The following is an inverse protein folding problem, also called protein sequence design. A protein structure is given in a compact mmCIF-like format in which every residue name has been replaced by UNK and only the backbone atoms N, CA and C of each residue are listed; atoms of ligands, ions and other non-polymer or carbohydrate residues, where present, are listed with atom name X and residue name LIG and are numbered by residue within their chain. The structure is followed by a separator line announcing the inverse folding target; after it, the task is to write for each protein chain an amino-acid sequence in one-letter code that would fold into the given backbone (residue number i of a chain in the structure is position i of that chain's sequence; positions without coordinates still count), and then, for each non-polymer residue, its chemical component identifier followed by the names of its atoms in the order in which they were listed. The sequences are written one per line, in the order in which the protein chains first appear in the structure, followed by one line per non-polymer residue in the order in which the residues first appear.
data_IF_451363945447
#
_entry.id   IF_451363945447
#
_cell.length_a   1.000
_cell.length_b   1.000
_cell.length_c   1.000
_cell.angle_alpha   90.00
_cell.angle_beta   90.00
_cell.angle_gamma   90.00
#
_symmetry.space_group_name_H-M   'P 1'
#
loop_
_entity.id
_entity.type
_entity.pdbx_description
1 polymer ?
#
# COMPACT_ATOMS: atom_id res chain seq x y z
N UNK A 1 -21.44 6.74 1.44
CA UNK A 1 -22.59 6.50 0.39
C UNK A 1 -22.97 6.89 -0.95
N UNK A 2 -22.43 6.15 -2.53
CA UNK A 2 -22.69 6.92 -3.49
C UNK A 2 -23.76 7.82 -3.70
N UNK A 3 -23.97 8.80 -4.13
CA UNK A 3 -24.66 9.78 -3.98
C UNK A 3 -25.40 9.60 -5.30
N UNK A 4 -25.70 8.39 -5.50
CA UNK A 4 -26.62 8.10 -6.81
C UNK A 4 -26.04 8.17 -7.99
N UNK A 5 -25.58 7.25 -8.89
CA UNK A 5 -25.26 7.26 -10.24
C UNK A 5 -26.44 6.98 -11.33
N UNK A 6 -27.58 7.57 -10.59
CA UNK A 6 -28.21 8.03 -11.89
C UNK A 6 -29.36 9.21 -11.26
N UNK A 7 -29.27 9.98 -12.10
CA UNK A 7 -30.29 11.58 -11.98
C UNK A 7 -31.31 11.44 -12.07
N UNK A 8 -32.06 9.58 -11.81
CA UNK A 8 -33.12 9.59 -12.05
C UNK A 8 -33.83 9.12 -10.31
N UNK A 9 -34.74 10.41 -10.06
CA UNK A 9 -35.56 10.19 -9.07
C UNK A 9 -35.47 10.97 -7.55
N UNK A 10 -35.43 12.32 -7.36
CA UNK A 10 -35.85 12.48 -6.28
C UNK A 10 -37.43 12.63 -6.04
N UNK A 11 -37.40 11.39 -4.67
CA UNK A 11 -38.58 11.00 -4.42
C UNK A 11 -39.34 12.24 -4.24
N UNK A 12 -40.59 12.54 -4.91
CA UNK A 12 -41.01 13.44 -5.04
C UNK A 12 -41.89 13.71 -3.66
N UNK A 13 -42.11 14.46 -3.24
CA UNK A 13 -42.52 14.89 -1.70
C UNK A 13 -43.49 14.52 -1.14
N UNK A 14 -45.39 14.33 -2.29
CA UNK A 14 -45.97 13.53 -1.52
C UNK A 14 -45.58 11.76 -1.42
N UNK A 15 -44.96 11.08 -1.80
CA UNK A 15 -44.02 10.21 -1.92
C UNK A 15 -43.32 9.86 -0.55
N UNK A 16 -42.62 11.01 -0.27
CA UNK A 16 -41.35 10.89 0.87
C UNK A 16 -42.40 10.94 1.96
N UNK A 17 -43.36 12.08 2.04
CA UNK A 17 -44.50 11.64 3.53
C UNK A 17 -45.58 10.80 3.95
N UNK A 18 -45.02 9.83 2.90
CA UNK A 18 -45.61 8.30 2.78
C UNK A 18 -44.63 6.92 3.61
N UNK A 19 -43.80 7.33 3.57
CA UNK A 19 -42.47 6.73 3.92
C UNK A 19 -42.30 6.70 5.61
N UNK A 20 -42.74 5.86 5.97
CA UNK A 20 -42.66 5.66 7.58
C UNK A 20 -41.30 5.45 8.01
N UNK A 21 -40.16 5.40 7.64
CA UNK A 21 -38.78 5.09 7.94
C UNK A 21 -37.93 5.30 6.94
N UNK A 22 -36.62 6.45 7.29
CA UNK A 22 -35.51 6.54 6.44
C UNK A 22 -34.40 5.82 7.33
N UNK A 23 -34.07 4.77 6.87
CA UNK A 23 -32.76 4.21 7.05
C UNK A 23 -31.24 4.79 6.49
N UNK A 24 -30.58 5.58 6.97
CA UNK A 24 -29.50 6.04 6.53
C UNK A 24 -27.99 5.22 7.28
N UNK A 25 -28.16 4.59 5.79
CA UNK A 25 -26.45 3.81 5.83
C UNK A 25 -25.40 3.90 6.10
N UNK A 26 -24.30 3.71 6.64
CA UNK A 26 -23.16 4.09 6.57
C UNK A 26 -21.64 2.77 6.09
N UNK A 27 -20.50 3.28 6.10
CA UNK A 27 -19.08 2.29 5.85
C UNK A 27 -19.11 1.91 7.10
N UNK A 28 -18.14 0.67 7.53
CA UNK A 28 -18.21 0.35 8.56
C UNK A 28 -16.98 1.49 9.11
N UNK A 29 -16.89 2.21 10.21
CA UNK A 29 -15.51 3.07 11.00
C UNK A 29 -14.40 2.70 11.04
N UNK A 30 -14.63 1.37 11.63
CA UNK A 30 -13.66 0.72 11.79
C UNK A 30 -12.79 -0.38 11.15
N UNK A 31 -11.19 -0.23 10.88
CA UNK A 31 -10.88 -1.16 10.01
C UNK A 31 -11.39 -2.63 10.52
N UNK A 32 -10.80 -2.86 11.83
CA UNK A 32 -11.31 -4.03 12.21
C UNK A 32 -12.93 -5.09 12.06
N UNK A 33 -13.55 -4.46 11.96
CA UNK A 33 -15.19 -4.43 11.78
C UNK A 33 -15.16 -4.30 9.99
N UNK A 34 -14.50 -3.83 9.24
CA UNK A 34 -14.48 -4.12 8.37
C UNK A 34 -13.41 -5.44 7.23
N UNK A 35 -12.75 -5.38 7.82
CA UNK A 35 -11.74 -6.60 7.86
C UNK A 35 -12.52 -7.65 7.94
N UNK A 36 -13.80 -7.93 9.14
CA UNK A 36 -14.76 -9.09 9.27
C UNK A 36 -15.40 -9.55 8.25
N UNK A 37 -16.10 -8.54 7.24
CA UNK A 37 -16.75 -8.18 6.36
C UNK A 37 -15.69 -8.60 4.93
N UNK A 38 -14.75 -8.18 5.17
CA UNK A 38 -13.87 -9.00 3.71
C UNK A 38 -13.18 -10.09 3.95
N UNK A 39 -13.24 -10.41 5.30
CA UNK A 39 -12.77 -12.41 5.37
C UNK A 39 -14.18 -13.11 4.94
N UNK A 40 -15.24 -12.46 5.05
CA UNK A 40 -16.56 -13.10 4.87
C UNK A 40 -16.94 -13.29 3.20
N UNK A 41 -16.60 -11.95 2.50
CA UNK A 41 -17.35 -12.10 1.98
C UNK A 41 -16.24 -11.69 0.64
N UNK A 42 -14.32 -12.00 0.80
CA UNK A 42 -13.54 -12.35 -0.56
C UNK A 42 -13.25 -13.96 -0.53
N UNK A 43 -13.10 -14.12 -1.65
CA UNK A 43 -12.85 -15.61 -2.59
C UNK A 43 -11.39 -16.07 -2.22
N UNK A 44 -11.01 -16.32 -0.80
CA UNK A 44 -9.64 -16.42 -0.45
C UNK A 44 -9.97 -18.23 0.15
N UNK A 45 -10.82 -18.65 0.45
CA UNK A 45 -10.83 -19.81 0.28
C UNK A 45 -10.76 -20.97 -1.15
N UNK A 46 -9.61 -21.12 -1.51
CA UNK A 46 -9.19 -22.04 -2.51
C UNK A 46 -8.11 -23.16 -2.31
N UNK A 47 -8.29 -24.29 -2.93
CA UNK A 47 -8.11 -25.20 -2.76
C UNK A 47 -6.07 -25.87 -2.55
N UNK A 48 -5.75 -24.63 -3.60
CA UNK A 48 -3.91 -24.66 -3.25
C UNK A 48 -3.47 -23.42 -3.89
N UNK A 49 -2.52 -22.87 -3.41
CA UNK A 49 -1.43 -23.42 -2.54
C UNK A 49 -2.02 -23.06 -1.31
N UNK A 50 -1.54 -23.56 -0.12
CA UNK A 50 -1.83 -22.86 0.94
C UNK A 50 -1.31 -21.57 1.36
N UNK A 51 -2.13 -20.44 1.37
CA UNK A 51 -1.78 -19.60 1.28
C UNK A 51 -2.37 -18.67 3.01
N UNK A 52 -1.20 -18.00 3.80
CA UNK A 52 -1.40 -17.44 5.56
C UNK A 52 -1.44 -16.22 5.06
N UNK A 53 -2.68 -15.34 5.29
CA UNK A 53 -2.77 -13.87 5.32
C UNK A 53 -3.29 -13.55 6.95
N UNK A 54 -1.78 -12.56 7.41
CA UNK A 54 -2.12 -12.13 8.90
C UNK A 54 -3.22 -10.69 9.01
N UNK A 55 -3.50 -11.29 10.22
CA UNK A 55 -4.54 -10.08 10.78
C UNK A 55 -3.75 -8.27 10.40
N UNK A 56 -2.66 -8.42 10.52
CA UNK A 56 -2.03 -7.20 9.96
C UNK A 56 -2.49 -6.74 8.24
N UNK A 57 -2.35 -7.65 7.92
CA UNK A 57 -2.37 -7.14 6.34
C UNK A 57 -4.08 -7.20 6.21
N UNK A 58 -5.34 -7.89 6.76
CA UNK A 58 -6.31 -7.94 6.79
C UNK A 58 -6.17 -6.32 6.89
N UNK A 59 -5.77 -5.63 8.61
CA UNK A 59 -6.05 -4.26 9.04
C UNK A 59 -5.65 -3.88 7.77
N UNK A 60 -4.05 -4.09 6.71
CA UNK A 60 -3.96 -2.80 6.12
C UNK A 60 -4.70 -2.72 5.06
N UNK A 61 -5.15 -3.67 4.34
CA UNK A 61 -6.39 -3.60 3.17
C UNK A 61 -7.57 -3.08 3.20
N UNK A 62 -8.14 -2.82 4.55
CA UNK A 62 -9.17 -2.08 4.75
C UNK A 62 -8.44 -0.58 5.10
N UNK A 63 -7.67 0.02 5.70
CA UNK A 63 -7.04 0.88 5.77
C UNK A 63 -6.94 1.69 4.42
N UNK A 64 -6.52 0.88 3.21
CA UNK A 64 -6.64 1.63 1.72
C UNK A 64 -8.17 2.26 1.66
N UNK A 65 -9.25 1.55 1.67
CA UNK A 65 -10.28 1.88 1.81
C UNK A 65 -10.01 3.65 2.74
N UNK A 66 -10.24 3.01 4.11
CA UNK A 66 -10.26 4.48 4.63
C UNK A 66 -9.67 5.59 4.53
N UNK A 67 -8.30 5.52 3.98
CA UNK A 67 -7.12 6.64 3.47
C UNK A 67 -8.29 6.84 2.15
N UNK A 68 -8.45 6.10 1.50
CA UNK A 68 -9.69 6.53 -0.14
C UNK A 68 -10.62 7.41 0.58
N UNK A 69 -11.35 6.97 1.64
CA UNK A 69 -12.43 7.56 2.18
C UNK A 69 -12.39 9.16 2.66
N UNK A 70 -10.61 9.73 3.32
CA UNK A 70 -10.40 10.74 3.68
C UNK A 70 -9.67 11.54 2.55
N UNK A 71 -9.56 11.10 1.58
CA UNK A 71 -8.51 11.68 0.62
C UNK A 71 -9.54 12.88 -0.21
N UNK A 72 -8.75 13.75 -0.28
CA UNK A 72 -9.40 15.20 -1.21
C UNK A 72 -9.21 14.73 -3.20
N UNK A 73 -8.55 13.63 -3.14
CA UNK A 73 -8.02 12.97 -4.38
C UNK A 73 -9.20 11.95 -4.82
N UNK A 74 -10.27 11.86 -3.99
CA UNK A 74 -10.97 10.73 -4.20
C UNK A 74 -12.18 11.50 -4.29
N UNK A 75 -13.24 10.91 -5.28
CA UNK A 75 -14.70 11.65 -5.44
C UNK A 75 -15.77 11.04 -4.44
N UNK A 76 -15.79 11.47 -3.27
CA UNK A 76 -16.58 10.94 -2.10
C UNK A 76 -18.10 10.88 -2.84
N UNK A 77 -18.64 11.59 -3.59
CA UNK A 77 -19.81 11.56 -4.04
C UNK A 77 -19.84 10.72 -4.47
N UNK A 78 -19.16 9.60 -5.38
CA UNK A 78 -18.79 7.98 -5.62
C UNK A 78 -19.10 7.20 -4.76
N UNK A 79 -17.91 7.48 -3.70
CA UNK A 79 -17.71 6.87 -2.44
C UNK A 79 -17.31 5.53 -2.84
N UNK A 80 -16.49 5.24 -1.64
CA UNK A 80 -15.42 3.92 -1.75
C UNK A 80 -16.21 3.03 -1.06
N UNK A 81 -16.62 1.79 -1.78
CA UNK A 81 -17.59 0.69 -1.63
C UNK A 81 -16.56 -0.96 -0.55
N UNK A 82 -16.99 -1.43 -0.17
CA UNK A 82 -16.55 -2.55 0.41
C UNK A 82 -15.65 -3.31 -0.71
N UNK A 83 -16.08 -3.63 -1.52
CA UNK A 83 -15.26 -3.97 -3.13
C UNK A 83 -14.24 -3.55 -3.55
N UNK A 84 -13.47 -2.48 -2.90
CA UNK A 84 -12.39 -2.09 -3.39
C UNK A 84 -11.31 -3.28 -2.28
N UNK A 85 -11.23 -3.08 -0.82
CA UNK A 85 -10.94 -3.87 0.01
C UNK A 85 -10.86 -5.73 -0.48
N UNK A 86 -12.47 -6.10 -1.01
CA UNK A 86 -12.40 -7.56 -1.15
C UNK A 86 -11.71 -7.73 -2.60
N UNK A 87 -11.89 -7.02 -3.45
CA UNK A 87 -10.77 -7.57 -4.85
C UNK A 87 -9.68 -6.96 -4.64
N UNK A 88 -9.02 -6.05 -3.43
CA UNK A 88 -7.65 -5.78 -3.14
C UNK A 88 -7.15 -7.60 -2.83
N UNK A 89 -8.01 -7.65 -1.36
CA UNK A 89 -7.75 -9.43 -1.29
C UNK A 89 -7.30 -10.74 -1.99
N UNK A 90 -8.56 -10.51 -2.79
CA UNK A 90 -8.51 -11.37 -4.05
C UNK A 90 -7.57 -11.40 -4.77
N UNK A 91 -6.77 -9.99 -5.25
CA UNK A 91 -5.70 -9.97 -5.92
C UNK A 91 -4.41 -10.47 -5.04
N UNK A 92 -4.45 -9.79 -4.25
CA UNK A 92 -3.24 -10.46 -2.88
C UNK A 92 -3.35 -12.03 -3.04
N UNK A 93 -4.20 -12.59 -2.68
CA UNK A 93 -4.43 -14.33 -2.39
C UNK A 93 -3.71 -15.17 -4.11
N UNK A 94 -4.60 -14.12 -4.87
CA UNK A 94 -4.09 -14.47 -6.36
C UNK A 94 -2.48 -14.66 -6.68
N UNK A 95 -2.02 -13.25 -6.16
CA UNK A 95 -0.82 -13.29 -6.21
C UNK A 95 0.34 -14.31 -5.72
N UNK A 96 -0.32 -14.41 -4.11
CA UNK A 96 0.80 -14.92 -3.53
C UNK A 96 0.49 -16.59 -4.28
N UNK A 97 -0.69 -17.06 -4.49
CA UNK A 97 -0.77 -18.50 -5.06
C UNK A 97 -0.05 -18.33 -6.33
N UNK A 98 0.03 -17.15 -7.31
CA UNK A 98 0.52 -17.41 -8.48
C UNK A 98 2.43 -17.32 -8.27
N UNK A 99 3.17 -16.98 -7.08
CA UNK A 99 4.18 -16.73 -6.82
C UNK A 99 4.38 -18.78 -6.00
N UNK A 100 3.70 -18.79 -5.34
CA UNK A 100 3.96 -20.05 -4.81
C UNK A 100 3.83 -21.40 -6.00
N UNK A 101 3.31 -21.15 -6.74
CA UNK A 101 3.01 -21.79 -8.09
C UNK A 101 4.49 -22.22 -9.02
N UNK A 102 5.42 -20.50 -8.71
CA UNK A 102 6.68 -20.44 -9.23
C UNK A 102 7.96 -20.81 -8.49
N UNK A 103 7.64 -20.63 -7.16
CA UNK A 103 8.81 -21.08 -6.42
C UNK A 103 9.10 -21.85 -6.03
N UNK A 104 7.67 -23.02 -5.61
CA UNK A 104 7.60 -23.83 -4.49
C UNK A 104 7.25 -23.30 -3.72
N UNK A 105 7.32 -22.65 -2.90
CA UNK A 105 7.25 -21.74 -1.22
C UNK A 105 5.78 -22.29 -1.27
N UNK A 106 5.57 -23.03 0.68
CA UNK A 106 4.79 -23.41 0.86
C UNK A 106 4.62 -23.75 2.85
N UNK A 107 4.06 -22.87 3.58
CA UNK A 107 2.68 -22.19 3.22
C UNK A 107 3.56 -20.77 2.74
N UNK A 108 2.59 -20.24 1.43
CA UNK A 108 3.32 -18.74 1.07
C UNK A 108 2.78 -17.68 1.91
N UNK A 109 3.56 -16.30 2.02
CA UNK A 109 3.16 -15.86 3.14
C UNK A 109 3.17 -14.53 2.61
N UNK A 110 2.18 -13.28 2.74
CA UNK A 110 2.62 -11.62 1.74
C UNK A 110 3.75 -10.72 2.64
N UNK A 111 4.12 -10.27 1.70
CA UNK A 111 5.23 -9.34 1.93
C UNK A 111 4.67 -7.85 1.70
N UNK A 112 5.32 -6.77 1.67
CA UNK A 112 4.47 -5.72 1.14
C UNK A 112 4.90 -5.61 -0.43
N UNK A 113 6.02 -5.71 -0.95
CA UNK A 113 6.57 -5.54 -2.33
C UNK A 113 4.85 -6.54 -3.32
N UNK A 114 4.00 -7.17 -2.76
CA UNK A 114 2.56 -8.00 -2.99
C UNK A 114 2.11 -7.53 -3.16
N UNK A 115 1.95 -5.94 -2.48
CA UNK A 115 0.62 -4.98 -2.69
C UNK A 115 0.77 -4.09 -3.95
N UNK A 116 2.05 -4.22 -4.39
CA UNK A 116 1.80 -3.13 -5.73
C UNK A 116 0.74 -4.06 -6.87
N UNK A 117 0.34 -5.15 -6.76
CA UNK A 117 -0.72 -5.81 -7.33
C UNK A 117 -2.44 -5.82 -7.21
N UNK A 118 -2.11 -4.92 -5.57
CA UNK A 118 -3.83 -4.27 -5.53
C UNK A 118 -4.53 -3.57 -6.05
N UNK A 119 -2.82 -2.50 -6.70
CA UNK A 119 -3.42 -0.94 -7.45
C UNK A 119 -4.34 -1.43 -8.50
N UNK A 120 -4.60 -2.36 -9.29
CA UNK A 120 -6.01 -2.56 -10.00
C UNK A 120 -7.82 -2.28 -9.11
N UNK A 121 -7.48 -2.93 -8.15
CA UNK A 121 -8.65 -2.81 -7.46
C UNK A 121 -8.91 -1.87 -6.69
N UNK A 122 -7.75 -0.29 -6.51
CA UNK A 122 -8.23 0.68 -6.30
C UNK A 122 -8.10 1.40 -7.44
N UNK A 123 -7.72 1.58 -8.37
CA UNK A 123 -8.03 2.31 -9.90
C UNK A 123 -9.20 1.80 -10.63
N UNK A 124 -9.15 0.83 -10.33
CA UNK A 124 -11.06 -0.28 -11.05
C UNK A 124 -12.17 0.36 -10.15
N UNK A 125 -11.68 0.81 -9.23
CA UNK A 125 -13.33 1.08 -8.17
C UNK A 125 -13.25 2.23 -7.13
N UNK A 126 -12.29 2.76 -7.46
CA UNK A 126 -12.42 4.24 -6.62
C UNK A 126 -12.22 5.30 -7.66
N UNK A 127 -13.15 6.44 -7.86
CA UNK A 127 -13.84 7.60 -8.82
C UNK A 127 -12.27 8.77 -8.12
N UNK A 128 -11.90 9.52 -8.82
CA UNK A 128 -11.24 10.17 -8.23
C UNK A 128 -11.84 11.66 -8.93
N UNK A 129 -11.27 12.83 -8.36
CA UNK A 129 -11.74 14.06 -8.46
C UNK A 129 -10.66 15.11 -9.68
N UNK A 130 -11.16 15.66 -10.28
CA UNK A 130 -9.88 16.65 -11.47
C UNK A 130 -8.81 15.93 -10.92
N UNK A 131 -8.29 16.56 -9.77
CA UNK A 131 -6.93 16.73 -9.66
C UNK A 131 -6.25 15.78 -8.92
N UNK A 132 -7.28 14.04 -8.73
CA UNK A 132 -6.75 13.50 -8.85
C UNK A 132 -6.38 12.57 -9.81
N UNK A 133 -7.13 13.14 -11.19
CA UNK A 133 -7.08 12.35 -11.91
C UNK A 133 -6.01 13.04 -13.18
N UNK A 134 -5.52 14.14 -12.70
CA UNK A 134 -4.57 15.21 -13.36
C UNK A 134 -2.78 14.39 -12.48
N UNK A 135 -2.80 13.81 -11.01
CA UNK A 135 -1.93 13.29 -10.96
C UNK A 135 -1.35 11.73 -11.63
N UNK A 136 -2.70 11.25 -12.15
CA UNK A 136 -2.83 10.01 -12.52
C UNK A 136 -3.36 9.10 -11.73
N UNK A 137 -4.09 7.79 -12.03
CA UNK A 137 -4.72 6.64 -10.47
C UNK A 137 -4.03 6.09 -10.11
N UNK A 138 -2.88 5.49 -10.99
CA UNK A 138 -1.67 4.80 -10.41
C UNK A 138 -1.14 5.97 -9.35
N UNK A 139 -0.79 6.66 -9.56
CA UNK A 139 0.30 7.67 -8.60
C UNK A 139 -0.96 8.06 -7.36
N UNK A 140 -2.33 7.98 -7.36
CA UNK A 140 -2.94 8.64 -6.13
C UNK A 140 -3.69 6.71 -5.54
N UNK A 141 -3.11 6.09 -6.33
CA UNK A 141 -3.56 4.53 -5.44
C UNK A 141 -2.49 3.94 -4.86
N UNK A 142 -1.08 4.71 -5.17
CA UNK A 142 0.71 4.26 -4.66
C UNK A 142 0.41 4.99 -3.35
N UNK A 143 -0.23 6.60 -3.29
CA UNK A 143 -0.07 7.28 -2.25
C UNK A 143 -1.04 6.79 -1.16
N UNK A 144 -2.73 6.64 -1.30
CA UNK A 144 -3.37 5.67 -0.71
C UNK A 144 -2.90 4.54 -0.18
N UNK A 145 -2.02 3.73 -1.01
CA UNK A 145 -1.26 2.73 -0.25
C UNK A 145 0.04 2.70 0.86
N UNK A 146 0.33 3.88 0.53
CA UNK A 146 1.73 4.80 1.76
C UNK A 146 0.87 4.96 2.63
N UNK A 147 0.07 5.70 2.78
CA UNK A 147 -0.68 6.58 3.69
C UNK A 147 -1.81 5.36 4.75
N UNK A 148 -2.07 3.99 4.01
CA UNK A 148 -2.31 2.94 5.26
C UNK A 148 -0.85 2.31 5.80
N UNK A 149 -0.37 2.05 5.11
CA UNK A 149 1.41 1.57 5.71
C UNK A 149 1.43 2.18 6.47
N UNK A 150 1.75 3.46 6.57
CA UNK A 150 2.25 4.79 7.56
C UNK A 150 1.38 4.72 8.81
N UNK A 151 -0.11 4.40 8.58
CA UNK A 151 -0.87 4.58 10.09
C UNK A 151 -0.53 2.89 10.41
N UNK A 152 -0.87 1.55 9.86
CA UNK A 152 -0.27 0.50 10.08
C UNK A 152 0.93 0.36 11.15
N UNK A 153 1.91 0.94 10.47
CA UNK A 153 3.47 1.26 10.54
C UNK A 153 3.38 2.12 12.19
N UNK A 154 2.50 3.17 12.44
CA UNK A 154 2.83 4.17 12.98
C UNK A 154 2.13 3.10 14.35
N UNK A 155 0.93 2.64 14.49
CA UNK A 155 0.18 1.83 15.42
C UNK A 155 1.10 0.71 16.10
N UNK A 156 1.84 -0.20 15.36
CA UNK A 156 2.96 -1.03 15.98
C UNK A 156 4.18 -0.80 15.99
N UNK A 157 4.94 -0.12 15.57
CA UNK A 157 6.67 -0.13 15.77
C UNK A 157 6.70 1.19 16.81
N UNK A 158 8.00 1.83 16.83
CA UNK A 158 8.55 2.70 18.23
C UNK A 158 8.10 4.22 16.99
N UNK A 159 7.78 5.01 17.81
CA UNK A 159 7.74 6.10 17.00
C UNK A 159 9.38 6.34 16.39
N UNK A 160 9.36 7.08 14.71
CA UNK A 160 10.69 7.86 14.35
C UNK A 160 10.79 8.95 15.16
N UNK A 161 11.72 8.64 15.72
CA UNK A 161 12.12 10.11 16.06
C UNK A 161 12.69 11.41 15.23
N UNK A 162 11.86 12.61 15.28
CA UNK A 162 12.15 13.86 14.65
C UNK A 162 14.03 13.70 14.85
N UNK A 163 14.38 14.12 14.02
CA UNK A 163 16.10 14.20 14.28
C UNK A 163 16.23 15.43 15.22
N UNK A 164 17.05 14.85 16.20
CA UNK A 164 17.21 15.96 17.26
C UNK A 164 17.62 17.22 16.95
N UNK A 165 16.92 18.65 17.39
CA UNK A 165 17.50 19.84 16.86
C UNK A 165 18.58 19.59 17.75
N UNK A 166 20.17 19.85 16.39
CA UNK A 166 21.47 20.42 16.61
C UNK A 166 22.39 19.11 18.17
N UNK A 167 22.98 18.27 16.85
CA UNK A 167 23.89 17.45 17.29
C UNK A 167 23.53 16.18 18.20
N UNK A 168 22.56 15.67 18.41
CA UNK A 168 22.35 14.78 19.61
C UNK A 168 22.33 13.51 18.38
N UNK A 169 23.54 12.30 18.63
CA UNK A 169 23.04 11.25 17.57
C UNK A 169 21.70 10.45 18.09
N UNK A 170 21.07 10.24 16.87
CA UNK A 170 19.65 9.49 16.98
C UNK A 170 20.26 8.01 17.29
N UNK A 171 19.50 7.71 18.95
CA UNK A 171 19.85 6.66 19.57
C UNK A 171 18.54 5.33 19.11
N UNK A 172 17.93 5.73 18.05
CA UNK A 172 16.77 5.05 18.39
C UNK A 172 16.61 3.65 17.66
N UNK A 173 15.86 2.87 17.26
CA UNK A 173 15.78 1.42 16.70
C UNK A 173 16.06 1.78 15.21
N UNK A 174 16.01 2.48 15.06
CA UNK A 174 16.25 2.65 13.09
C UNK A 174 17.48 3.20 13.11
N UNK A 175 18.65 3.75 13.77
CA UNK A 175 19.50 4.55 13.22
C UNK A 175 20.64 3.34 13.12
N UNK A 176 20.58 2.09 12.99
CA UNK A 176 21.94 1.34 12.59
C UNK A 176 21.17 1.03 11.02
N UNK A 177 19.85 1.13 11.28
CA UNK A 177 19.14 0.48 9.61
C UNK A 177 19.35 2.03 8.73
N UNK A 178 19.18 2.78 9.29
CA UNK A 178 19.25 4.28 8.21
C UNK A 178 20.70 4.75 7.82
N UNK A 179 21.22 4.53 9.21
CA UNK A 179 23.35 4.57 8.53
C UNK A 179 23.18 3.93 7.89
N UNK A 180 23.53 2.37 7.63
CA UNK A 180 23.47 1.30 6.66
C UNK A 180 23.10 2.05 5.13
N UNK A 181 21.98 2.38 5.05
CA UNK A 181 21.42 2.87 3.69
C UNK A 181 22.43 4.07 3.43
N UNK A 182 22.55 4.84 4.32
CA UNK A 182 23.48 6.21 3.98
C UNK A 182 24.82 5.83 3.54
N UNK A 183 25.54 4.76 3.95
CA UNK A 183 26.77 4.14 3.36
C UNK A 183 26.88 3.73 2.07
N UNK A 184 25.71 4.63 1.50
CA UNK A 184 25.03 3.56 0.11
C UNK A 184 25.22 2.52 -0.39
N UNK A 185 24.83 1.87 1.18
CA UNK A 185 24.38 0.22 0.72
C UNK A 185 22.41 -0.04 0.04
N UNK A 186 21.93 -1.15 -0.99
CA UNK A 186 20.57 -0.52 -0.86
C UNK A 186 20.26 -2.66 -1.03
N UNK A 187 19.00 -2.63 -0.74
CA UNK A 187 18.65 -3.77 -0.87
C UNK A 187 17.52 -3.93 -2.38
N UNK A 188 17.01 -5.19 -2.59
CA UNK A 188 16.25 -5.32 -3.96
C UNK A 188 15.54 -6.67 -3.77
N UNK A 189 14.58 -6.48 -3.19
CA UNK A 189 13.33 -7.22 -3.31
C UNK A 189 11.88 -7.87 -4.35
N UNK A 190 11.91 -8.87 -4.66
CA UNK A 190 10.62 -8.74 -5.35
C UNK A 190 9.54 -9.76 -5.00
N UNK A 191 8.20 -9.67 -5.54
CA UNK A 191 7.24 -10.37 -5.68
C UNK A 191 7.31 -12.24 -5.87
N UNK A 192 8.23 -12.08 -7.55
CA UNK A 192 8.35 -13.09 -8.05
C UNK A 192 9.42 -14.08 -7.44
N UNK A 193 10.30 -13.91 -6.01
CA UNK A 193 11.83 -14.50 -5.77
C UNK A 193 11.09 -15.48 -4.93
N UNK A 194 11.89 -16.52 -4.57
CA UNK A 194 11.38 -17.64 -3.49
C UNK A 194 11.57 -16.71 -2.26
N UNK A 195 11.05 -17.00 -1.03
CA UNK A 195 11.43 -16.79 0.35
C UNK A 195 12.41 -16.64 0.95
N UNK A 196 13.36 -18.04 0.44
CA UNK A 196 14.62 -17.75 1.13
C UNK A 196 15.45 -16.50 0.06
N UNK A 197 15.12 -15.96 -0.78
CA UNK A 197 15.98 -15.08 -1.40
C UNK A 197 15.74 -13.79 -0.82
N UNK A 198 14.34 -13.91 -0.67
CA UNK A 198 14.05 -12.63 -0.03
C UNK A 198 14.31 -12.15 1.58
N UNK A 199 14.05 -13.49 2.41
CA UNK A 199 14.82 -13.02 3.78
C UNK A 199 16.09 -12.77 3.57
N UNK A 200 17.35 -13.33 2.89
CA UNK A 200 18.39 -13.37 2.70
C UNK A 200 18.86 -11.84 2.40
N UNK A 201 18.43 -11.44 1.26
CA UNK A 201 18.00 -10.31 1.02
C UNK A 201 18.10 -8.88 2.42
N UNK A 202 16.66 -9.33 2.57
CA UNK A 202 16.32 -8.10 4.06
C UNK A 202 17.30 -8.11 4.93
N UNK A 203 17.58 -9.29 5.57
CA UNK A 203 18.64 -9.73 6.34
C UNK A 203 20.24 -9.36 6.20
N UNK A 204 20.45 -9.11 5.07
CA UNK A 204 21.97 -7.83 4.75
C UNK A 204 21.41 -6.57 5.59
N UNK A 205 20.50 -6.18 6.06
CA UNK A 205 20.41 -4.65 6.63
C UNK A 205 20.64 -5.10 8.26
N UNK A 206 21.95 -4.13 9.00
CA UNK A 206 21.90 -4.53 10.37
C UNK A 206 21.14 -4.28 10.81
N UNK A 207 20.87 -4.65 12.41
CA UNK A 207 19.90 -4.51 13.32
C UNK A 207 17.86 -4.60 12.88
N UNK A 208 17.97 -4.88 11.51
CA UNK A 208 16.40 -5.24 11.26
C UNK A 208 15.68 -6.28 11.16
N UNK A 209 17.19 -7.69 11.35
CA UNK A 209 16.04 -8.79 12.04
C UNK A 209 15.90 -8.97 13.74
N UNK A 210 16.52 -8.33 14.20
CA UNK A 210 16.83 -8.15 15.35
C UNK A 210 15.15 -7.35 16.06
N UNK A 211 15.30 -6.13 15.08
CA UNK A 211 14.23 -5.33 15.25
C UNK A 211 13.15 -5.90 15.26
N UNK A 212 12.73 -6.70 14.04
CA UNK A 212 11.38 -7.24 13.46
C UNK A 212 11.29 -8.46 14.58
N UNK A 213 12.03 -9.24 14.84
CA UNK A 213 11.91 -10.17 16.36
C UNK A 213 11.27 -10.14 17.47
N UNK A 214 11.22 -8.58 17.49
CA UNK A 214 10.20 -7.89 18.61
C UNK A 214 9.09 -7.78 18.67
N UNK A 215 8.42 -7.85 16.92
CA UNK A 215 7.30 -7.63 16.82
C UNK A 215 6.20 -8.55 15.88
N UNK A 216 7.30 -10.02 16.46
CA UNK A 216 6.37 -11.46 14.89
C UNK A 216 7.23 -12.47 15.48
N UNK A 217 6.60 -13.93 15.81
CA UNK A 217 6.95 -14.51 15.71
C UNK A 217 6.97 -15.68 14.43
N UNK A 218 7.71 -16.59 14.45
CA UNK A 218 8.13 -17.09 13.21
C UNK A 218 8.80 -16.04 12.17
N UNK A 219 9.53 -17.00 10.98
CA UNK A 219 10.24 -17.06 9.99
C UNK A 219 9.76 -15.84 9.30
N UNK A 220 8.64 -16.20 8.58
CA UNK A 220 7.65 -15.53 8.09
C UNK A 220 7.11 -14.53 7.95
N UNK A 221 6.16 -14.36 9.34
CA UNK A 221 6.00 -13.15 10.14
C UNK A 221 7.24 -12.19 10.26
N UNK A 222 8.15 -12.48 10.64
CA UNK A 222 9.19 -11.63 11.46
C UNK A 222 9.76 -11.28 9.65
N UNK A 223 10.05 -11.61 8.58
CA UNK A 223 10.69 -11.16 7.47
C UNK A 223 9.51 -10.09 7.07
N UNK A 224 8.10 -10.08 7.09
CA UNK A 224 6.87 -9.32 7.06
C UNK A 224 7.25 -8.11 7.79
N UNK A 225 7.43 -8.16 9.01
CA UNK A 225 7.65 -7.33 10.43
C UNK A 225 8.98 -6.37 9.57
N UNK A 226 9.88 -7.05 9.19
CA UNK A 226 11.12 -6.26 9.10
C UNK A 226 10.68 -5.48 7.55
N UNK A 227 10.24 -6.04 6.68
CA UNK A 227 9.82 -5.16 5.30
C UNK A 227 8.68 -3.98 6.07
N UNK A 228 8.03 -3.93 6.93
CA UNK A 228 7.16 -3.20 7.54
C UNK A 228 7.64 -1.96 7.75
N UNK A 229 9.40 -2.46 8.59
CA UNK A 229 9.69 -1.16 8.97
C UNK A 229 10.59 -0.35 8.16
N UNK A 230 11.04 -1.49 6.75
CA UNK A 230 11.85 -0.62 5.58
C UNK A 230 10.64 0.60 5.12
N UNK A 231 9.70 0.14 4.53
CA UNK A 231 8.50 0.29 4.15
C UNK A 231 7.99 1.33 5.28
N UNK A 232 8.06 1.54 6.82
CA UNK A 232 7.13 2.63 7.23
C UNK A 232 8.65 3.49 7.42
N UNK A 233 10.37 3.56 6.92
CA UNK A 233 11.50 4.46 7.08
C UNK A 233 10.85 5.55 5.75
N UNK A 234 10.45 4.41 4.66
CA UNK A 234 9.99 5.42 3.47
C UNK A 234 9.12 5.74 3.32
N UNK A 235 8.07 6.00 4.39
CA UNK A 235 6.31 6.54 4.61
C UNK A 235 6.90 7.82 5.00
N UNK A 236 8.10 7.71 6.66
CA UNK A 236 8.57 8.86 6.90
C UNK A 236 9.48 9.85 6.60
N UNK A 237 10.00 9.47 5.28
CA UNK A 237 11.05 10.03 4.40
C UNK A 237 12.82 9.79 4.78
N UNK A 238 12.67 8.22 5.61
CA UNK A 238 14.36 8.50 5.91
C UNK A 238 15.14 7.48 5.01
N UNK A 239 13.78 6.74 3.94
CA UNK A 239 14.46 5.96 2.94
C UNK A 239 13.60 6.51 1.86
N UNK A 240 14.44 6.20 0.33
CA UNK A 240 13.93 6.16 -0.78
C UNK A 240 13.56 4.73 -1.24
N UNK A 241 12.65 4.38 -2.23
CA UNK A 241 12.22 3.32 -2.20
C UNK A 241 11.80 3.74 -3.83
N UNK A 242 12.33 2.75 -5.01
CA UNK A 242 12.28 2.31 -5.95
C UNK A 242 11.12 1.55 -6.57
N UNK A 243 10.15 1.97 -7.33
CA UNK A 243 9.55 0.69 -7.70
C UNK A 243 10.32 0.46 -9.25
N UNK A 244 10.37 -0.98 -9.47
CA UNK A 244 11.08 -1.19 -10.53
C UNK A 244 10.25 -2.57 -10.88
N UNK A 245 9.40 -2.31 -12.09
CA UNK A 245 8.61 -3.30 -12.70
C UNK A 245 8.37 -4.35 -11.17
N UNK A 246 8.46 -5.36 -11.56
CA UNK A 246 8.36 -6.63 -10.07
C UNK A 246 9.16 -6.61 -8.91
N UNK A 247 10.14 -5.64 -8.70
CA UNK A 247 11.11 -5.49 -7.98
C UNK A 247 11.38 -4.22 -7.22
N UNK A 248 10.92 -3.92 -5.79
CA UNK A 248 11.63 -2.83 -4.98
C UNK A 248 12.70 -2.48 -4.35
N UNK A 249 13.44 -1.75 -4.65
CA UNK A 249 14.54 -1.57 -3.82
C UNK A 249 14.59 -0.25 -2.88
N UNK A 250 15.22 -0.78 -2.41
CA UNK A 250 15.68 0.78 -0.49
C UNK A 250 16.83 1.73 -0.60
N UNK A 251 17.05 2.90 -0.52
CA UNK A 251 18.42 3.22 -0.52
C UNK A 251 18.24 4.58 -0.01
N UNK A 252 19.57 5.50 0.08
CA UNK A 252 19.63 6.88 0.79
C UNK A 252 18.69 7.56 0.13
N UNK A 253 17.68 8.65 0.63
CA UNK A 253 17.22 9.68 0.48
C UNK A 253 17.62 10.52 -0.64
N UNK A 254 18.27 11.28 -0.31
CA UNK A 254 19.35 12.40 -0.44
C UNK A 254 19.83 11.94 -1.73
N UNK A 255 20.54 11.12 -2.17
CA UNK A 255 21.24 10.48 -3.56
C UNK A 255 20.26 10.25 -3.83
N UNK A 256 18.51 9.44 -3.49
CA UNK A 256 17.77 9.35 -4.77
C UNK A 256 17.45 10.37 -5.48
N UNK A 257 16.99 11.61 -4.44
CA UNK A 257 16.27 12.99 -5.20
C UNK A 257 17.31 13.43 -5.88
N UNK A 258 18.53 13.25 -6.24
CA UNK A 258 20.11 13.86 -6.84
C UNK A 258 19.49 12.63 -8.07
N UNK A 259 19.45 11.36 -8.36
CA UNK A 259 19.50 10.24 -9.46
C UNK A 259 18.00 10.82 -9.99
N UNK A 260 17.14 10.88 -9.77
CA UNK A 260 15.82 11.03 -10.63
C UNK A 260 16.67 12.12 -12.01
N UNK A 261 16.58 11.46 -13.24
CA UNK A 261 17.08 12.21 -14.28
C UNK A 261 15.82 13.69 -14.82
N UNK A 262 15.86 14.77 -14.37
CA UNK A 262 15.67 16.34 -14.96
C UNK A 262 14.76 15.84 -16.02
N UNK A 263 13.51 15.50 -15.78
CA UNK A 263 12.50 16.04 -17.12
C UNK A 263 12.85 17.36 -16.95
N UNK A 264 13.58 17.77 -17.82
CA UNK A 264 13.46 19.39 -18.19
C UNK A 264 12.54 19.56 -19.72
N UNK A 265 11.61 20.97 -19.48
CA UNK A 265 10.47 20.98 -19.98
C UNK A 265 10.80 20.67 -21.27
N UNK A 266 10.06 19.58 -22.17
CA UNK A 266 10.24 18.86 -23.27
C UNK A 266 10.29 20.68 -24.52
N UNK A 267 11.44 20.26 -25.27
CA UNK A 267 11.72 21.04 -26.37
C UNK A 267 10.36 20.83 -27.32
N UNK A 268 9.82 21.33 -27.42
CA UNK A 268 8.43 21.41 -28.77
C UNK A 268 9.77 21.29 -29.88
N UNK A 269 9.46 20.22 -30.22
CA UNK A 269 10.48 19.93 -32.14
C UNK A 269 8.96 20.39 -32.82
N UNK A 270 8.78 21.58 -32.98
CA UNK A 270 8.10 21.93 -34.35
C UNK A 270 8.65 21.73 -35.81
N UNK A 271 8.37 20.52 -36.32
CA UNK A 271 8.75 19.83 -37.23
C UNK A 271 7.67 20.38 -38.52
N UNK A 272 7.83 21.30 -38.94
CA UNK A 272 7.48 21.82 -40.51
C UNK A 272 7.82 21.44 -41.52
N UNK A 273 7.29 20.52 -42.18
CA UNK A 273 7.54 19.55 -43.64
C UNK A 273 6.54 19.40 -44.54
N UNK A 274 6.35 20.28 -44.90
CA UNK A 274 5.72 20.36 -46.93
C UNK A 274 6.06 19.67 -47.55
N UNK A 275 6.17 18.72 -48.09
CA UNK A 275 6.50 18.75 -49.69
C UNK A 275 5.20 17.40 -49.86
N UNK A 276 4.66 18.04 -50.91
CA UNK A 276 3.72 16.85 -51.66
C UNK A 276 2.86 15.80 -51.64
#
# INVERSE_FOLDING_TARGET
NPEDYTNRGSIITPLKDRISSQILTHYPPEARIAADITRQEAWTDRDTPEVVIPDDIRLLIEEISLAARESDLVDQSSGVSARVAISAMELLVSNLERRALATGDSPVYPRLCDLQMLLPAITGKVEMVYEGEQQGAEVVARRLLGQALKKVFDARFPEITKESAAGAEDTGPYTPIVRWFAEGNTITVSDEQPFAGFEEELYKVPGLKALAARFAKGREAQALAAEMVLEGLHQHLKLARADLDSRVSYKEMVKFQLLKPNRGPGRGGRDRGDVN
#
